data_IF_205694593280
#
_entry.id   IF_205694593280
#
_cell.length_a   1.000
_cell.length_b   1.000
_cell.length_c   1.000
_cell.angle_alpha   90.00
_cell.angle_beta   90.00
_cell.angle_gamma   90.00
#
_symmetry.space_group_name_H-M   'P 1'
#
loop_
_entity.id
_entity.type
_entity.pdbx_description
1 polymer ?
#
# COMPACT_ATOMS: atom_id res chain seq x y z
N UNK A 1 16.91 -12.48 19.90
CA UNK A 1 17.86 -12.47 18.63
C UNK A 1 16.54 -12.23 17.53
N UNK A 2 17.05 -11.95 16.24
CA UNK A 2 16.39 -12.09 15.16
C UNK A 2 15.86 -13.28 14.22
N UNK A 3 14.91 -13.64 13.90
CA UNK A 3 14.93 -15.35 13.89
C UNK A 3 15.13 -14.96 11.92
N UNK A 4 15.87 -15.82 11.54
CA UNK A 4 15.87 -16.19 9.89
C UNK A 4 14.60 -16.53 9.13
N UNK A 5 14.59 -15.78 8.08
CA UNK A 5 12.89 -16.98 7.40
C UNK A 5 12.90 -15.95 5.87
N UNK A 6 11.82 -16.26 5.43
CA UNK A 6 11.42 -16.21 4.02
C UNK A 6 11.16 -14.53 3.68
N UNK A 7 12.29 -13.69 4.62
CA UNK A 7 11.86 -12.13 4.75
C UNK A 7 13.32 -11.38 5.00
N UNK A 8 13.06 -10.23 4.67
CA UNK A 8 14.64 -9.27 4.73
C UNK A 8 14.14 -8.98 6.69
N UNK A 9 15.39 -8.94 7.18
CA UNK A 9 15.31 -8.23 8.14
C UNK A 9 16.29 -7.14 8.36
N UNK A 10 15.51 -6.26 8.72
CA UNK A 10 16.06 -4.63 8.74
C UNK A 10 16.06 -4.08 10.20
N UNK A 11 17.29 -3.57 10.24
CA UNK A 11 17.16 -2.99 11.29
C UNK A 11 16.30 -1.78 11.53
N UNK A 12 15.83 -1.12 13.28
CA UNK A 12 14.57 -0.99 13.60
C UNK A 12 15.15 0.20 14.68
N UNK A 13 14.56 1.42 15.25
CA UNK A 13 15.06 2.29 16.14
C UNK A 13 14.79 0.89 17.56
N UNK A 14 15.48 1.78 18.74
CA UNK A 14 15.77 1.30 19.79
C UNK A 14 16.44 -0.18 20.32
N UNK A 15 17.13 -0.51 18.95
CA UNK A 15 17.83 -1.59 18.96
C UNK A 15 16.98 -2.86 18.46
N UNK A 16 16.06 -2.66 18.17
CA UNK A 16 15.01 -3.30 17.61
C UNK A 16 15.33 -3.98 15.73
N UNK A 17 14.54 -4.90 15.18
CA UNK A 17 14.48 -5.05 13.80
C UNK A 17 12.87 -5.39 13.18
N UNK A 18 13.11 -4.78 11.80
CA UNK A 18 11.77 -5.58 11.24
C UNK A 18 11.97 -6.45 10.26
N UNK A 19 10.83 -7.27 10.12
CA UNK A 19 10.35 -8.23 9.35
C UNK A 19 10.31 -7.42 7.90
N UNK A 20 11.12 -7.74 6.88
CA UNK A 20 10.51 -7.05 5.68
C UNK A 20 10.25 -8.06 4.31
N UNK A 21 9.32 -7.74 3.76
CA UNK A 21 9.30 -7.92 2.06
C UNK A 21 8.71 -7.04 1.34
N UNK A 22 10.07 -6.98 0.72
CA UNK A 22 10.19 -6.01 -0.71
C UNK A 22 9.73 -6.32 -1.82
N UNK A 23 10.02 -4.85 -2.82
CA UNK A 23 9.60 -5.54 -4.29
C UNK A 23 8.14 -6.11 -4.41
N UNK A 24 6.90 -6.20 -3.59
CA UNK A 24 5.75 -6.59 -3.59
C UNK A 24 5.43 -5.48 -5.03
N UNK A 25 4.55 -5.78 -5.57
CA UNK A 25 3.55 -5.31 -6.72
C UNK A 25 2.67 -4.56 -6.14
N UNK A 26 2.65 -2.93 -6.38
CA UNK A 26 1.78 -2.21 -5.55
C UNK A 26 1.91 -0.84 -7.03
N UNK A 27 1.99 0.48 -6.68
CA UNK A 27 1.99 1.77 -7.08
C UNK A 27 2.83 1.33 -8.74
N UNK A 28 3.77 1.32 -9.01
CA UNK A 28 4.74 0.82 -10.21
C UNK A 28 3.64 0.03 -10.92
N UNK A 29 3.29 -1.04 -10.51
CA UNK A 29 2.28 -1.98 -11.35
C UNK A 29 1.36 -1.11 -11.60
N UNK A 30 0.58 -0.63 -10.83
CA UNK A 30 -0.67 0.06 -10.99
C UNK A 30 -0.46 1.12 -12.42
N UNK A 31 0.90 1.82 -12.21
CA UNK A 31 0.94 3.07 -13.43
C UNK A 31 1.37 2.00 -14.74
N UNK A 32 1.82 1.44 -14.67
CA UNK A 32 1.59 0.12 -16.10
C UNK A 32 0.52 0.33 -16.53
N UNK A 33 -0.49 -0.24 -15.39
CA UNK A 33 -1.96 -0.35 -16.00
C UNK A 33 -2.45 0.82 -16.42
N UNK A 34 -2.57 1.88 -15.38
CA UNK A 34 -2.84 3.36 -15.67
C UNK A 34 -2.53 3.91 -17.21
N UNK A 35 -0.81 3.61 -17.78
CA UNK A 35 -0.10 4.19 -18.45
C UNK A 35 -1.31 3.35 -20.09
N UNK A 36 -1.05 1.81 -19.53
CA UNK A 36 -1.62 1.60 -20.83
C UNK A 36 -3.10 1.42 -21.52
N UNK A 37 -3.95 1.98 -20.07
CA UNK A 37 -5.67 2.66 -20.32
C UNK A 37 -5.17 3.93 -20.57
N UNK A 38 -4.26 4.86 -20.68
CA UNK A 38 -4.27 6.23 -21.45
C UNK A 38 -3.38 6.20 -22.36
N UNK A 39 -2.56 5.06 -23.39
CA UNK A 39 -2.05 5.54 -24.39
C UNK A 39 -2.26 5.54 -25.60
N UNK A 40 -3.81 5.80 -25.79
CA UNK A 40 -4.72 6.09 -26.39
C UNK A 40 -5.00 7.73 -26.16
N UNK A 41 -4.88 8.49 -26.62
CA UNK A 41 -5.52 9.93 -26.26
C UNK A 41 -7.07 10.10 -26.78
N UNK A 42 -8.31 10.16 -26.32
CA UNK A 42 -9.40 10.45 -26.46
C UNK A 42 -9.34 11.62 -27.71
N UNK A 43 -9.79 11.19 -28.73
CA UNK A 43 -9.87 12.64 -29.85
C UNK A 43 -10.63 13.60 -29.24
N UNK A 44 -9.96 14.81 -28.70
CA UNK A 44 -10.40 15.73 -28.12
C UNK A 44 -10.62 16.51 -26.74
N UNK A 45 -10.04 15.91 -26.06
CA UNK A 45 -9.86 16.14 -24.62
C UNK A 45 -8.13 16.45 -24.31
N UNK A 46 -8.02 17.71 -24.36
CA UNK A 46 -6.71 17.97 -23.80
C UNK A 46 -6.16 17.26 -23.11
N UNK A 47 -5.05 16.90 -22.86
CA UNK A 47 -4.35 16.08 -21.54
C UNK A 47 -4.91 15.47 -20.10
N UNK A 48 -5.16 14.68 -20.56
CA UNK A 48 -6.12 13.88 -18.87
C UNK A 48 -4.76 14.10 -18.38
N UNK A 49 -4.71 14.76 -17.13
CA UNK A 49 -3.38 14.92 -15.81
C UNK A 49 -3.53 13.53 -15.69
N UNK A 50 -2.39 13.29 -15.59
CA UNK A 50 -2.15 11.65 -14.16
C UNK A 50 -3.01 11.67 -13.10
N UNK A 51 -2.86 12.84 -12.81
CA UNK A 51 -3.67 12.50 -11.69
C UNK A 51 -5.47 12.25 -11.52
N UNK A 52 -5.90 12.89 -12.73
CA UNK A 52 -7.08 12.52 -12.95
C UNK A 52 -7.04 11.57 -13.84
N UNK A 53 -6.11 10.68 -14.20
CA UNK A 53 -6.41 9.08 -14.38
C UNK A 53 -6.45 8.00 -13.11
N UNK A 54 -5.92 8.53 -12.15
CA UNK A 54 -5.65 8.15 -10.79
C UNK A 54 -7.01 7.80 -9.67
N UNK A 55 -7.31 9.02 -9.91
CA UNK A 55 -8.95 9.08 -9.26
C UNK A 55 -9.82 8.41 -9.90
N UNK A 56 -10.01 8.56 -11.35
CA UNK A 56 -10.91 8.08 -11.90
C UNK A 56 -10.88 6.37 -11.82
N UNK A 57 -9.39 5.96 -11.59
CA UNK A 57 -9.26 4.76 -12.16
C UNK A 57 -9.60 4.03 -10.46
N UNK A 58 -9.47 4.64 -8.95
CA UNK A 58 -9.86 4.28 -7.98
C UNK A 58 -11.48 4.78 -7.92
N UNK A 59 -11.83 5.79 -8.36
CA UNK A 59 -13.57 5.36 -8.40
C UNK A 59 -14.39 4.72 -8.77
N UNK A 60 -13.76 4.31 -10.29
CA UNK A 60 -14.32 3.28 -11.04
C UNK A 60 -13.99 1.86 -10.60
N UNK A 61 -13.18 1.61 -9.99
CA UNK A 61 -13.29 0.70 -8.42
C UNK A 61 -14.01 0.05 -7.24
N UNK A 62 -14.48 1.00 -7.17
CA UNK A 62 -15.24 1.14 -6.26
C UNK A 62 -16.82 1.13 -6.64
N UNK A 63 -17.54 1.56 -7.72
CA UNK A 63 -18.62 1.33 -8.52
C UNK A 63 -18.95 -0.34 -8.33
N UNK A 64 -17.72 -0.94 -8.67
CA UNK A 64 -17.56 -2.33 -9.00
C UNK A 64 -17.68 -3.39 -7.78
N UNK A 65 -19.11 -4.02 -7.47
CA UNK A 65 -18.59 -5.03 -5.97
C UNK A 65 -18.09 -5.91 -6.20
N UNK A 66 -17.37 -6.81 -7.18
CA UNK A 66 -15.91 -7.73 -7.74
C UNK A 66 -16.00 -7.51 -8.70
N UNK A 67 -14.98 -8.48 -9.45
CA UNK A 67 -14.53 -8.37 -11.04
C UNK A 67 -14.31 -10.25 -10.84
N UNK A 68 -14.63 -10.60 -12.31
CA UNK A 68 -14.33 -11.92 -12.75
C UNK A 68 -13.08 -12.19 -13.39
N UNK A 69 -12.35 -10.57 -13.69
CA UNK A 69 -10.84 -10.30 -14.54
C UNK A 69 -9.92 -11.47 -14.06
N UNK A 70 -9.15 -12.12 -13.68
CA UNK A 70 -8.02 -13.12 -13.29
C UNK A 70 -6.94 -11.74 -13.89
N UNK A 71 -6.21 -11.30 -12.46
CA UNK A 71 -5.12 -10.41 -13.12
C UNK A 71 -3.94 -10.60 -11.95
N UNK A 72 -2.81 -10.21 -12.91
CA UNK A 72 -1.42 -10.55 -12.11
C UNK A 72 -0.69 -9.65 -12.28
N UNK A 73 -0.12 -8.72 -11.30
CA UNK A 73 0.31 -7.88 -11.19
C UNK A 73 1.68 -7.93 -11.16
N UNK A 74 2.39 -9.01 -11.14
CA UNK A 74 3.98 -9.49 -11.71
C UNK A 74 4.50 -8.96 -12.48
N UNK A 75 4.00 -7.87 -12.91
CA UNK A 75 5.38 -7.33 -14.32
C UNK A 75 6.84 -7.20 -14.09
N UNK A 76 6.91 -6.63 -12.61
CA UNK A 76 8.74 -6.70 -12.58
C UNK A 76 8.93 -8.30 -11.30
N UNK A 77 10.28 -8.20 -11.49
CA UNK A 77 11.18 -9.58 -10.59
C UNK A 77 10.59 -8.85 -8.90
N UNK A 78 10.00 -9.66 -8.01
CA UNK A 78 9.69 -9.34 -6.56
C UNK A 78 8.99 -10.42 -5.96
N UNK A 79 8.51 -10.49 -4.66
CA UNK A 79 8.05 -10.87 -4.12
C UNK A 79 7.63 -12.16 -4.12
N UNK A 80 6.36 -11.45 -5.30
CA UNK A 80 5.26 -12.44 -6.15
C UNK A 80 5.88 -13.09 -7.29
N UNK A 81 6.12 -14.52 -7.65
CA UNK A 81 6.17 -14.90 -8.58
C UNK A 81 5.39 -14.80 -9.51
N UNK A 82 5.81 -15.80 -10.64
CA UNK A 82 5.36 -15.58 -11.99
C UNK A 82 4.91 -14.08 -12.88
N UNK A 83 4.88 -14.30 -14.27
CA UNK A 83 4.29 -13.40 -14.88
C UNK A 83 3.07 -12.50 -14.71
N UNK A 84 3.20 -11.49 -15.06
CA UNK A 84 1.82 -10.30 -14.71
C UNK A 84 0.94 -10.56 -15.83
N UNK A 85 -0.47 -10.30 -15.99
CA UNK A 85 -1.85 -10.69 -16.58
C UNK A 85 -3.04 -10.53 -16.63
N UNK A 86 -3.77 -10.53 -18.11
CA UNK A 86 -5.03 -10.22 -17.50
C UNK A 86 -5.71 -10.97 -18.52
N UNK A 87 -6.82 -12.29 -17.42
CA UNK A 87 -7.29 -12.92 -18.27
C UNK A 87 -8.98 -13.10 -18.07
N UNK A 88 -9.39 -13.84 -18.75
CA UNK A 88 -11.01 -13.94 -18.61
C UNK A 88 -11.67 -12.87 -18.85
N UNK A 89 -10.73 -11.89 -19.74
CA UNK A 89 -11.46 -11.06 -20.50
C UNK A 89 -12.65 -11.25 -21.71
N UNK A 90 -13.89 -10.24 -21.31
CA UNK A 90 -15.22 -9.95 -22.34
C UNK A 90 -15.57 -8.59 -22.35
N UNK A 91 -16.61 -8.69 -23.69
CA UNK A 91 -17.08 -7.25 -23.67
C UNK A 91 -17.34 -6.61 -23.13
N UNK A 92 -18.18 -7.36 -21.82
CA UNK A 92 -18.99 -6.79 -20.74
C UNK A 92 -17.92 -6.37 -19.16
N UNK A 93 -16.67 -6.78 -19.17
CA UNK A 93 -15.71 -6.52 -17.84
C UNK A 93 -14.33 -6.47 -18.78
N UNK A 94 -14.62 -5.59 -20.09
CA UNK A 94 -12.84 -5.21 -20.36
C UNK A 94 -13.66 -4.02 -20.06
N UNK A 95 -13.72 -3.38 -18.55
CA UNK A 95 -13.21 -2.08 -18.47
C UNK A 95 -12.55 -1.65 -17.69
N UNK A 96 -12.60 -0.24 -17.05
CA UNK A 96 -11.43 0.21 -15.96
C UNK A 96 -11.73 -0.19 -14.75
N UNK A 97 -13.30 0.25 -14.63
CA UNK A 97 -13.95 -0.30 -13.08
C UNK A 97 -13.42 -1.77 -12.66
N UNK A 98 -13.55 -2.61 -13.70
CA UNK A 98 -13.57 -4.38 -13.33
C UNK A 98 -11.63 -4.49 -13.07
N UNK A 99 -11.32 -3.89 -14.08
CA UNK A 99 -9.99 -4.08 -14.26
C UNK A 99 -9.16 -3.53 -13.13
N UNK A 100 -9.63 -2.78 -12.68
CA UNK A 100 -9.18 -1.94 -11.42
C UNK A 100 -9.22 -2.69 -10.20
N UNK A 101 -10.92 -2.87 -10.17
CA UNK A 101 -11.71 -3.78 -8.98
C UNK A 101 -10.51 -5.47 -9.05
N UNK A 102 -9.83 -5.82 -10.17
CA UNK A 102 -9.66 -7.04 -9.96
C UNK A 102 -7.88 -6.90 -9.46
N UNK A 103 -7.33 -5.76 -10.22
CA UNK A 103 -5.67 -4.95 -9.62
C UNK A 103 -5.84 -4.99 -8.46
N UNK A 104 -7.05 -4.56 -7.40
CA UNK A 104 -6.77 -4.06 -6.44
C UNK A 104 -7.20 -5.91 -4.98
N UNK A 105 -8.16 -6.44 -5.71
CA UNK A 105 -8.16 -7.68 -5.19
C UNK A 105 -7.16 -8.59 -5.11
N UNK A 106 -6.17 -8.37 -6.01
CA UNK A 106 -4.79 -8.95 -6.79
C UNK A 106 -3.95 -8.35 -5.48
N UNK A 107 -3.90 -7.25 -5.58
CA UNK A 107 -2.67 -7.02 -4.39
C UNK A 107 -3.14 -7.36 -3.00
N UNK A 108 -4.73 -6.77 -2.32
CA UNK A 108 -4.66 -7.56 -1.21
C UNK A 108 -4.60 -8.54 -0.94
N UNK A 109 -4.86 -9.51 -2.03
CA UNK A 109 -4.56 -11.27 -1.70
C UNK A 109 -3.12 -11.11 -1.53
N UNK A 110 -2.20 -10.45 -2.53
CA UNK A 110 -0.46 -10.42 -1.84
C UNK A 110 -0.20 -10.13 -0.95
N UNK A 111 -0.75 -8.80 -0.02
CA UNK A 111 -0.67 -8.68 0.96
C UNK A 111 -0.75 -9.91 2.26
N UNK A 112 -2.09 -10.50 1.57
CA UNK A 112 -2.58 -11.57 2.71
C UNK A 112 -1.31 -12.18 2.69
N UNK A 113 -0.95 -12.91 1.71
CA UNK A 113 0.06 -14.12 1.60
C UNK A 113 1.12 -13.97 2.31
N UNK A 114 1.54 -12.55 1.71
CA UNK A 114 3.50 -12.27 2.01
C UNK A 114 3.28 -11.96 3.75
N UNK A 115 1.90 -11.16 4.14
CA UNK A 115 1.74 -11.43 5.53
C UNK A 115 1.90 -12.61 6.63
N UNK A 116 1.71 -13.80 6.23
CA UNK A 116 1.60 -15.28 6.41
C UNK A 116 3.41 -15.28 6.30
N UNK A 117 4.04 -15.08 6.10
CA UNK A 117 5.73 -14.99 5.59
C UNK A 117 6.41 -14.23 6.50
N UNK A 118 5.84 -13.21 7.08
CA UNK A 118 6.24 -12.51 8.57
C UNK A 118 5.92 -12.54 10.18
N UNK A 119 4.54 -12.85 9.77
CA UNK A 119 3.79 -13.10 11.05
C UNK A 119 3.46 -14.98 11.05
N UNK A 120 4.76 -15.82 11.50
CA UNK A 120 4.66 -17.05 11.94
C UNK A 120 3.93 -17.30 13.46
N UNK A 121 3.16 -17.70 13.79
CA UNK A 121 2.33 -17.97 14.83
C UNK A 121 1.92 -16.67 15.78
N UNK A 122 1.21 -15.55 14.71
CA UNK A 122 0.13 -14.57 15.81
C UNK A 122 0.56 -13.85 16.86
N UNK A 123 1.69 -12.57 16.75
CA UNK A 123 1.64 -11.87 17.86
C UNK A 123 1.58 -10.43 17.29
N UNK A 124 0.40 -10.53 16.02
CA UNK A 124 0.25 -8.76 15.35
C UNK A 124 -1.30 -8.46 16.15
N UNK A 125 -1.63 -7.10 16.30
CA UNK A 125 -2.77 -6.51 16.69
C UNK A 125 -3.27 -5.67 15.72
N UNK A 126 -3.18 -5.34 14.67
CA UNK A 126 -3.24 -4.15 13.76
C UNK A 126 -2.55 -4.22 12.76
N UNK A 127 -2.91 -3.95 11.37
CA UNK A 127 -2.37 -3.69 10.49
C UNK A 127 -2.02 -1.59 10.68
N UNK A 128 -1.21 -1.22 10.10
CA UNK A 128 -1.03 0.26 10.09
C UNK A 128 -0.26 0.53 8.24
N UNK A 129 -1.43 1.12 7.86
CA UNK A 129 -1.50 1.77 6.18
C UNK A 129 -0.96 2.80 6.04
N UNK A 130 0.22 2.76 4.91
CA UNK A 130 1.50 4.55 5.03
C UNK A 130 1.26 4.17 3.38
N UNK A 131 1.98 4.90 3.08
CA UNK A 131 2.11 6.07 1.53
C UNK A 131 1.14 6.24 0.54
N UNK A 132 1.11 6.72 -0.50
CA UNK A 132 0.39 7.26 -1.56
C UNK A 132 -0.91 6.87 -2.31
N UNK A 133 -0.60 5.32 -2.22
CA UNK A 133 -1.63 4.63 -2.53
C UNK A 133 -2.98 3.79 -1.59
N UNK A 134 -1.99 3.56 -0.17
CA UNK A 134 -3.00 3.28 0.56
C UNK A 134 -3.49 4.47 1.53
N UNK A 135 -3.02 5.72 1.10
CA UNK A 135 -4.07 7.29 1.25
C UNK A 135 -5.19 7.38 0.41
N UNK A 136 -4.57 7.16 -0.83
CA UNK A 136 -5.75 7.13 -1.63
C UNK A 136 -7.02 5.90 -2.25
N UNK A 137 -6.57 5.00 -1.97
CA UNK A 137 -7.15 4.13 -1.83
C UNK A 137 -8.05 3.31 -0.57
N UNK A 138 -9.42 3.70 -0.32
CA UNK A 138 -10.25 2.94 0.54
C UNK A 138 -10.70 2.02 0.53
N UNK A 139 -10.92 1.20 -0.71
CA UNK A 139 -11.00 0.04 -1.40
C UNK A 139 -10.32 -0.99 -0.89
N UNK A 140 -8.69 -0.61 -1.14
CA UNK A 140 -7.96 -1.61 -1.09
C UNK A 140 -7.40 -1.84 0.27
N UNK A 141 -7.20 -0.79 1.13
CA UNK A 141 -7.31 -0.95 2.71
C UNK A 141 -8.56 -1.71 3.23
N UNK A 142 -9.95 -1.39 2.85
CA UNK A 142 -10.97 -2.57 3.18
C UNK A 142 -10.81 -3.63 2.69
N UNK A 143 -10.26 -4.13 1.51
CA UNK A 143 -9.95 -5.51 1.17
C UNK A 143 -9.05 -6.09 1.74
N UNK A 144 -8.22 -5.42 2.20
CA UNK A 144 -6.59 -6.30 2.36
C UNK A 144 -6.98 -6.36 4.69
N UNK A 145 -8.24 -5.34 4.98
CA UNK A 145 -8.61 -5.64 6.46
C UNK A 145 -8.95 -7.28 6.23
N UNK A 146 -9.93 -7.17 5.40
CA UNK A 146 -11.32 -8.17 5.26
C UNK A 146 -10.11 -9.52 5.17
N UNK A 147 -8.98 -9.37 4.45
CA UNK A 147 -8.36 -10.57 4.15
C UNK A 147 -7.29 -10.96 4.98
N UNK A 148 -6.92 -10.30 5.91
CA UNK A 148 -6.13 -10.59 6.72
C UNK A 148 -6.71 -10.11 8.55
N UNK A 149 -7.99 -10.05 8.60
CA UNK A 149 -8.95 -10.08 9.63
C UNK A 149 -8.40 -9.55 11.42
N UNK A 150 -7.35 -8.53 10.75
CA UNK A 150 -7.10 -7.24 11.89
C UNK A 150 -7.74 -6.09 11.78
N UNK A 151 -7.76 -5.25 12.84
CA UNK A 151 -8.27 -4.14 12.60
C UNK A 151 -7.06 -2.84 12.03
N UNK A 152 -7.68 -1.93 11.31
CA UNK A 152 -5.95 -1.42 10.91
C UNK A 152 -6.23 0.15 11.40
N UNK A 153 -5.39 0.95 10.68
CA UNK A 153 -5.19 2.05 11.15
C UNK A 153 -4.53 3.03 9.99
N UNK A 154 -4.78 4.00 9.32
CA UNK A 154 -4.21 4.76 8.37
C UNK A 154 -3.25 5.85 8.88
N UNK A 155 -2.09 5.95 8.78
CA UNK A 155 -1.28 7.37 9.26
C UNK A 155 -1.66 8.47 8.72
N UNK A 156 -1.81 9.19 10.13
CA UNK A 156 -2.13 10.75 9.90
C UNK A 156 -1.39 11.63 8.85
N UNK A 157 -0.02 11.46 8.85
CA UNK A 157 0.93 12.26 7.94
C UNK A 157 0.73 11.71 6.11
N UNK A 158 0.87 12.75 5.26
CA UNK A 158 1.37 12.09 3.70
C UNK A 158 3.18 11.98 3.60
N UNK A 159 3.26 12.67 4.79
CA UNK A 159 4.96 12.75 5.11
C UNK A 159 5.57 12.28 6.10
N UNK A 160 5.17 10.47 6.32
CA UNK A 160 5.59 10.04 7.00
C UNK A 160 7.02 9.67 7.69
N UNK A 161 7.65 9.90 5.98
CA UNK A 161 9.19 9.86 6.66
C UNK A 161 9.73 10.94 7.07
N UNK A 162 9.29 12.23 6.91
CA UNK A 162 10.08 13.44 7.31
C UNK A 162 9.68 13.88 8.60
N UNK A 163 7.98 12.99 8.88
CA UNK A 163 7.62 12.64 10.65
C UNK A 163 8.68 11.79 11.33
N UNK A 164 8.98 11.02 11.04
CA UNK A 164 10.14 9.92 10.99
C UNK A 164 11.41 10.58 11.22
N UNK A 165 11.85 11.60 10.27
CA UNK A 165 13.18 12.27 10.62
C UNK A 165 13.17 13.48 11.68
N UNK A 166 12.15 14.47 11.87
CA UNK A 166 11.65 15.20 13.22
C UNK A 166 11.60 14.29 14.61
N UNK A 167 11.06 12.85 14.34
CA UNK A 167 11.27 12.20 15.58
C UNK A 167 12.74 11.86 16.14
N UNK A 168 13.51 11.26 15.12
CA UNK A 168 14.56 11.47 15.09
C UNK A 168 15.77 12.53 15.78
N UNK A 169 15.32 13.72 15.05
CA UNK A 169 16.13 14.89 15.36
C UNK A 169 15.57 15.62 17.03
N UNK A 170 14.78 15.04 17.60
CA UNK A 170 14.02 14.85 18.67
C UNK A 170 15.49 14.50 19.62
N UNK A 171 15.61 13.17 19.36
CA UNK A 171 16.14 12.02 20.27
C UNK A 171 17.77 12.62 19.88
N UNK A 172 18.60 12.88 18.84
CA UNK A 172 19.76 13.49 18.70
C UNK A 172 19.84 15.01 19.04
N UNK A 173 18.89 15.83 19.39
CA UNK A 173 19.24 16.78 19.93
C UNK A 173 18.58 16.54 21.47
N UNK A 174 18.82 15.69 22.39
CA UNK A 174 18.71 15.01 23.38
C UNK A 174 17.12 15.57 24.22
N UNK A 175 15.83 15.99 23.17
CA UNK A 175 14.77 16.25 23.94
C UNK A 175 14.31 15.17 24.02
N UNK A 176 14.43 14.13 23.76
CA UNK A 176 13.40 12.98 24.46
C UNK A 176 14.88 11.61 24.32
N UNK A 177 14.80 10.74 25.59
CA UNK A 177 15.65 9.34 25.61
C UNK A 177 16.34 8.71 24.17
N UNK A 178 14.43 8.54 23.21
CA UNK A 178 14.68 7.31 22.71
C UNK A 178 14.18 7.37 21.84
N UNK A 179 13.55 7.21 20.39
CA UNK A 179 12.94 6.91 19.66
C UNK A 179 11.37 6.65 19.91
N UNK A 180 10.76 5.59 20.95
CA UNK A 180 9.45 5.53 21.21
C UNK A 180 9.27 6.76 22.16
N UNK A 181 9.53 6.88 23.00
CA UNK A 181 9.20 8.66 23.96
C UNK A 181 9.28 9.82 22.71
N UNK A 182 10.10 10.17 21.76
CA UNK A 182 9.68 10.98 20.64
C UNK A 182 8.89 10.90 19.73
N UNK A 183 8.17 9.59 19.54
CA UNK A 183 7.49 9.53 18.62
C UNK A 183 5.68 9.60 19.55
N UNK A 184 6.20 9.16 20.36
CA UNK A 184 5.04 9.73 21.72
C UNK A 184 4.33 11.21 21.81
N UNK A 185 6.12 12.07 22.06
CA UNK A 185 5.94 13.27 21.97
C UNK A 185 5.29 13.84 20.40
N UNK A 186 6.10 13.81 19.70
CA UNK A 186 5.69 13.96 18.04
C UNK A 186 4.08 14.06 17.86
N UNK A 187 3.10 12.81 18.29
CA UNK A 187 2.08 12.75 18.33
C UNK A 187 1.12 13.14 18.76
N UNK A 188 1.53 13.80 20.43
CA UNK A 188 0.95 14.67 21.46
C UNK A 188 1.03 16.21 20.07
N UNK A 189 2.52 16.93 19.73
CA UNK A 189 2.06 17.85 19.29
C UNK A 189 1.65 17.68 17.93
N UNK A 190 1.63 17.01 16.89
CA UNK A 190 0.05 16.43 15.96
C UNK A 190 -0.95 16.83 16.18
N UNK A 191 -1.59 16.08 17.49
CA UNK A 191 -2.90 16.42 17.74
C UNK A 191 -3.44 17.40 18.48
N UNK A 192 -2.10 18.61 18.84
CA UNK A 192 -2.09 19.82 19.96
C UNK A 192 -2.48 20.37 18.74
N UNK A 193 -2.12 20.71 17.41
CA UNK A 193 -1.99 21.49 15.87
C UNK A 193 -3.37 21.69 15.45
N UNK A 194 -4.67 21.16 15.77
CA UNK A 194 -5.87 20.20 15.10
C UNK A 194 -6.92 21.13 16.23
N UNK A 195 -6.64 21.63 16.84
CA UNK A 195 -7.87 22.65 17.97
C UNK A 195 -7.36 24.30 17.80
#
# INVERSE_FOLDING_TARGET
AAVPGPYQIRPYFDGRCLRTVTNIPAGRALTAIIRLLTEIPRSGTESSDETSAWDYFFSQAETVAGSDADVSLAFFPGAVPGPGYFRNLREDNLTVGRLARAALETMAGYYQELSGRILPGHKCKRIAFSGGIAQKSALLRRLTQERIGLPSRLTSSTEDSLLGLMVLGRVIAGLNHDVASASQAAAMLLNSSVE
#
